data_IF_270386223190
#
_entry.id   IF_270386223190
#
_cell.length_a   1.000
_cell.length_b   1.000
_cell.length_c   1.000
_cell.angle_alpha   90.00
_cell.angle_beta   90.00
_cell.angle_gamma   90.00
#
_symmetry.space_group_name_H-M   'P 1'
#
loop_
_entity.id
_entity.type
_entity.pdbx_description
1 polymer ?
#
# COMPACT_ATOMS: atom_id res chain seq x y z
N UNK A 1 2.68 -27.76 -11.83
CA UNK A 1 1.65 -27.65 -10.97
C UNK A 1 2.34 -26.26 -10.52
N UNK A 2 0.41 -25.95 -10.33
CA UNK A 2 0.95 -23.85 -10.13
C UNK A 2 1.52 -24.04 -9.08
N UNK A 3 2.45 -22.95 -9.05
CA UNK A 3 3.18 -22.59 -7.68
C UNK A 3 2.59 -21.98 -6.55
N UNK A 4 2.36 -22.92 -5.34
CA UNK A 4 1.94 -22.16 -4.12
C UNK A 4 2.57 -20.95 -3.38
N UNK A 5 2.39 -19.80 -3.47
CA UNK A 5 2.90 -18.65 -3.40
C UNK A 5 2.19 -18.23 -1.57
N UNK A 6 2.76 -18.91 -0.58
CA UNK A 6 2.13 -18.61 0.89
C UNK A 6 2.20 -16.96 1.22
N UNK A 7 1.12 -16.23 1.79
CA UNK A 7 1.92 -14.98 2.45
C UNK A 7 2.62 -15.15 3.35
N UNK A 8 2.93 -14.07 4.10
CA UNK A 8 3.75 -14.26 5.52
C UNK A 8 3.20 -13.10 6.13
N UNK A 9 2.23 -13.78 7.09
CA UNK A 9 0.71 -12.46 8.02
C UNK A 9 1.84 -11.96 8.84
N UNK A 10 2.76 -12.43 9.51
CA UNK A 10 3.37 -11.45 10.60
C UNK A 10 4.00 -10.39 9.67
N UNK A 11 4.61 -10.49 8.96
CA UNK A 11 4.87 -9.25 7.95
C UNK A 11 4.00 -8.06 7.61
N UNK A 12 2.80 -8.83 6.92
CA UNK A 12 1.58 -7.89 6.90
C UNK A 12 1.06 -7.13 8.36
N UNK A 13 0.92 -8.05 9.24
CA UNK A 13 0.41 -7.46 10.50
C UNK A 13 1.73 -5.89 11.14
N UNK A 14 2.92 -6.38 11.20
CA UNK A 14 3.86 -5.33 11.34
C UNK A 14 3.97 -4.62 10.72
N UNK A 15 3.74 -4.21 9.53
CA UNK A 15 3.44 -2.99 8.44
C UNK A 15 2.34 -2.37 9.00
N UNK A 16 1.33 -2.84 9.08
CA UNK A 16 -0.26 -2.80 9.93
C UNK A 16 -0.15 -1.66 11.29
N UNK A 17 0.52 -2.70 11.69
CA UNK A 17 0.77 -2.04 13.40
C UNK A 17 1.85 -0.49 13.05
N UNK A 18 2.28 -0.42 12.58
CA UNK A 18 3.59 0.81 12.46
C UNK A 18 2.43 1.67 11.79
N UNK A 19 1.49 1.64 10.96
CA UNK A 19 0.25 2.68 10.24
C UNK A 19 -0.09 2.75 11.49
N UNK A 20 -1.09 1.87 11.85
CA UNK A 20 -2.57 2.18 13.14
C UNK A 20 -2.29 0.36 14.37
N UNK A 21 -1.63 0.56 15.56
CA UNK A 21 -1.82 -0.72 16.01
C UNK A 21 -2.81 -1.07 16.46
N UNK A 22 -4.08 -0.26 16.03
CA UNK A 22 -5.63 -1.21 16.47
C UNK A 22 -6.39 -0.60 15.59
N UNK A 23 -5.58 -0.26 13.69
CA UNK A 23 -6.20 0.28 12.66
C UNK A 23 -7.21 -0.95 12.24
N UNK A 24 -8.65 -0.72 11.91
CA UNK A 24 -9.45 -0.91 10.68
C UNK A 24 -9.07 -0.74 9.33
N UNK A 25 -8.69 -1.33 8.46
CA UNK A 25 -8.01 -1.33 7.09
C UNK A 25 -8.87 -1.57 5.62
N UNK A 26 -9.25 -0.89 4.85
CA UNK A 26 -9.58 -1.20 3.33
C UNK A 26 -8.36 -1.72 2.64
N UNK A 27 -8.85 -2.76 2.57
CA UNK A 27 -7.82 -3.63 1.44
C UNK A 27 -8.56 -3.47 -0.12
N UNK A 28 -7.58 -3.62 -1.02
CA UNK A 28 -7.85 -3.79 -2.27
C UNK A 28 -7.00 -5.21 -2.78
N UNK A 29 -7.49 -5.60 -3.73
CA UNK A 29 -6.66 -6.62 -4.52
C UNK A 29 -6.95 -6.56 -6.09
N UNK A 30 -6.13 -6.29 -6.80
CA UNK A 30 -6.09 -6.29 -7.74
C UNK A 30 -5.74 -7.67 -9.34
N UNK A 31 -6.05 -7.99 -10.29
CA UNK A 31 -5.37 -8.66 -11.43
C UNK A 31 -3.92 -8.23 -11.34
N UNK A 32 -2.78 -8.91 -10.95
CA UNK A 32 -1.85 -8.87 -11.41
C UNK A 32 -1.27 -9.01 -12.28
N UNK A 33 -2.56 -10.12 -13.21
CA UNK A 33 -1.70 -10.24 -15.36
C UNK A 33 -2.69 -8.66 -15.26
N UNK A 34 -1.73 -8.26 -16.39
CA UNK A 34 -2.41 -7.22 -17.13
C UNK A 34 -2.99 -7.48 -18.28
N UNK A 35 -2.72 -8.69 -18.94
CA UNK A 35 -3.69 -9.20 -20.26
C UNK A 35 -5.12 -9.77 -19.75
N UNK A 36 -5.22 -10.88 -18.75
CA UNK A 36 -5.86 -11.37 -17.89
C UNK A 36 -7.17 -10.59 -18.14
N UNK A 37 -7.28 -9.45 -17.13
CA UNK A 37 -8.54 -8.49 -16.51
C UNK A 37 -8.96 -8.82 -15.81
N UNK A 38 -8.85 -9.96 -14.97
CA UNK A 38 -10.07 -10.58 -14.22
C UNK A 38 -10.89 -10.01 -12.95
N UNK A 39 -12.00 -9.53 -13.79
CA UNK A 39 -12.90 -8.30 -12.75
C UNK A 39 -12.89 -9.19 -11.11
N UNK A 40 -13.15 -10.82 -11.29
CA UNK A 40 -12.88 -11.41 -10.05
C UNK A 40 -12.45 -11.37 -9.37
N UNK A 41 -11.12 -11.10 -9.46
CA UNK A 41 -9.97 -10.36 -8.79
C UNK A 41 -9.49 -9.01 -7.85
N UNK A 42 -10.67 -8.28 -8.32
CA UNK A 42 -11.08 -6.98 -7.77
C UNK A 42 -11.72 -6.41 -7.12
N UNK A 43 -11.57 -7.10 -5.43
CA UNK A 43 -12.23 -6.91 -4.71
C UNK A 43 -11.79 -5.95 -3.43
N UNK A 44 -12.77 -5.26 -2.65
CA UNK A 44 -12.64 -3.85 -1.57
C UNK A 44 -13.05 -4.71 -0.31
N UNK A 45 -12.21 -5.20 0.66
CA UNK A 45 -12.40 -5.40 1.80
C UNK A 45 -12.06 -4.42 2.86
N UNK A 46 -13.53 -4.64 3.84
CA UNK A 46 -12.70 -3.16 4.94
C UNK A 46 -12.89 -4.15 6.36
N UNK A 47 -12.04 -4.09 7.41
CA UNK A 47 -11.71 -4.70 8.02
C UNK A 47 -10.02 -5.06 8.99
N UNK A 48 -10.66 -5.95 9.95
CA UNK A 48 -8.76 -6.30 10.23
C UNK A 48 -8.15 -7.09 9.36
N UNK A 49 -7.14 -7.28 9.44
CA UNK A 49 -5.98 -8.35 8.76
C UNK A 49 -6.84 -9.81 8.96
N UNK A 50 -7.01 -10.20 10.40
CA UNK A 50 -7.61 -11.15 10.95
C UNK A 50 -8.88 -11.39 10.36
N UNK A 51 -9.64 -10.78 9.76
CA UNK A 51 -11.11 -11.31 9.29
C UNK A 51 -10.48 -11.51 7.76
N UNK A 52 -9.88 -10.57 7.13
CA UNK A 52 -9.63 -10.66 5.62
C UNK A 52 -8.27 -11.76 5.13
N UNK A 53 -7.45 -12.15 5.87
CA UNK A 53 -6.11 -13.33 5.67
C UNK A 53 -6.15 -13.45 4.50
N UNK A 54 -7.32 -14.84 4.85
CA UNK A 54 -7.92 -15.90 3.78
C UNK A 54 -8.51 -15.60 2.70
N UNK A 55 -9.19 -14.61 2.53
CA UNK A 55 -9.65 -13.98 1.35
C UNK A 55 -8.33 -13.36 0.68
N UNK A 56 -7.79 -12.94 1.10
CA UNK A 56 -6.48 -12.30 0.42
C UNK A 56 -5.76 -13.29 0.30
N UNK A 57 -5.42 -14.06 0.96
CA UNK A 57 -4.57 -15.35 0.07
C UNK A 57 -5.38 -16.07 -0.55
N UNK A 58 -6.38 -15.93 -0.47
CA UNK A 58 -7.37 -16.91 -1.61
C UNK A 58 -6.89 -16.06 -3.04
N UNK A 59 -7.37 -14.66 -2.84
CA UNK A 59 -7.71 -13.77 -4.49
C UNK A 59 -6.01 -14.20 -4.66
N UNK A 60 -5.53 -13.83 -3.92
CA UNK A 60 -3.57 -13.83 -4.19
C UNK A 60 -2.99 -15.62 -4.90
N UNK A 61 -3.88 -16.37 -4.59
CA UNK A 61 -3.19 -17.98 -4.71
C UNK A 61 -4.04 -17.54 -6.51
N UNK A 62 -5.42 -17.25 -6.66
CA UNK A 62 -5.42 -17.10 -8.30
C UNK A 62 -5.03 -15.61 -9.02
N UNK A 63 -3.53 -15.26 -8.67
CA UNK A 63 -2.99 -14.38 -9.16
C UNK A 63 -3.33 -12.88 -8.68
N UNK A 64 -3.86 -12.22 -8.11
CA UNK A 64 -4.34 -11.54 -7.39
C UNK A 64 -2.87 -10.12 -6.88
N UNK A 65 -2.46 -9.25 -7.02
CA UNK A 65 -2.12 -8.42 -6.16
C UNK A 65 -2.67 -8.23 -4.84
N UNK A 66 -2.59 -7.82 -3.54
CA UNK A 66 -3.03 -7.13 -2.52
C UNK A 66 -2.59 -6.31 -2.02
N UNK A 67 -3.19 -5.28 -1.75
CA UNK A 67 -3.01 -4.01 -1.13
C UNK A 67 -3.73 -3.07 -0.26
N UNK A 68 -3.30 -2.36 0.47
CA UNK A 68 -3.75 -1.50 1.42
C UNK A 68 -3.94 -0.07 0.97
N UNK A 69 -5.31 0.51 1.41
CA UNK A 69 -5.43 1.62 1.68
C UNK A 69 -4.92 2.60 2.88
N UNK A 70 -3.72 3.79 2.73
CA UNK A 70 -2.69 3.77 3.92
C UNK A 70 -3.46 4.70 4.70
N UNK A 71 -4.20 5.81 3.95
CA UNK A 71 -4.78 6.82 4.78
C UNK A 71 -6.36 5.97 5.23
N UNK A 72 -6.91 6.28 6.78
CA UNK A 72 -7.83 5.99 7.70
C UNK A 72 -9.12 6.62 6.58
N UNK A 73 -9.85 5.22 6.44
CA UNK A 73 -10.82 5.05 5.91
C UNK A 73 -12.22 4.67 6.70
N UNK A 74 -13.70 5.68 6.32
CA UNK A 74 -14.75 4.62 7.39
C UNK A 74 -15.48 4.15 7.24
N UNK A 75 -15.02 3.35 5.82
CA UNK A 75 -15.59 1.94 6.02
C UNK A 75 -16.84 2.17 5.38
N UNK A 76 -17.62 3.18 4.93
CA UNK A 76 -18.90 3.25 4.71
C UNK A 76 -19.02 3.18 3.31
N UNK A 77 -20.08 2.51 2.69
CA UNK A 77 -20.59 2.77 1.03
C UNK A 77 -21.21 3.49 0.96
N UNK A 78 -21.10 5.26 0.35
CA UNK A 78 -22.08 6.15 0.32
C UNK A 78 -22.90 6.02 -0.72
N UNK A 79 -23.62 7.01 -0.56
CA UNK A 79 -24.47 6.69 -1.86
C UNK A 79 -24.01 7.03 -2.65
N UNK A 80 -24.27 6.40 -3.89
CA UNK A 80 -23.67 6.60 -5.24
C UNK A 80 -22.64 5.75 -5.97
N UNK A 81 -22.03 5.42 -4.40
CA UNK A 81 -20.78 4.69 -4.42
C UNK A 81 -20.37 3.06 -4.72
N UNK A 82 -20.10 2.33 -5.08
CA UNK A 82 -20.03 1.27 -5.58
C UNK A 82 -18.85 0.17 -4.59
N UNK A 83 -17.84 1.15 -3.96
CA UNK A 83 -17.02 0.83 -3.12
C UNK A 83 -16.91 1.92 -1.56
N UNK A 84 -16.38 1.00 -0.23
CA UNK A 84 -15.89 2.39 0.72
C UNK A 84 -14.22 2.67 0.24
N UNK A 85 -13.93 2.94 -0.87
CA UNK A 85 -12.85 3.11 -1.26
C UNK A 85 -12.68 4.44 -2.17
N UNK A 86 -13.00 5.62 -2.00
CA UNK A 86 -13.02 6.87 -2.56
C UNK A 86 -12.31 8.11 -1.69
N UNK A 87 -12.65 8.95 -1.79
CA UNK A 87 -11.65 10.30 -1.59
C UNK A 87 -12.74 10.57 0.07
N UNK A 88 -14.20 10.63 -0.16
CA UNK A 88 -14.97 11.34 0.51
C UNK A 88 -14.93 9.98 1.62
N UNK A 89 -14.53 9.00 1.86
CA UNK A 89 -14.54 8.19 3.11
C UNK A 89 -13.37 8.54 3.61
N UNK A 90 -12.40 9.34 3.35
CA UNK A 90 -11.15 9.37 4.45
C UNK A 90 -11.27 10.11 5.21
N UNK A 91 -11.25 9.77 6.61
CA UNK A 91 -11.13 10.78 7.39
C UNK A 91 -10.36 11.05 8.35
N UNK A 92 -8.81 10.36 8.00
CA UNK A 92 -7.49 11.01 8.33
C UNK A 92 -6.52 10.45 7.54
N UNK A 93 -5.54 11.31 7.75
CA UNK A 93 -4.10 10.91 6.98
C UNK A 93 -3.06 9.91 8.24
N UNK A 94 -2.96 9.30 7.64
CA UNK A 94 -1.81 8.19 8.61
C UNK A 94 -0.21 8.42 8.15
N UNK A 95 0.20 8.54 6.77
CA UNK A 95 1.36 8.91 6.41
C UNK A 95 1.19 9.88 5.19
N UNK A 96 2.21 10.50 5.17
CA UNK A 96 2.86 11.13 3.59
C UNK A 96 3.56 9.72 3.29
N UNK A 97 3.95 9.54 1.77
CA UNK A 97 4.70 8.97 1.35
C UNK A 97 4.84 9.14 -0.04
N UNK A 98 6.72 8.60 -0.88
CA UNK A 98 6.53 8.45 -1.94
C UNK A 98 6.81 7.04 -2.86
N UNK A 99 6.04 6.91 -3.93
CA UNK A 99 6.28 5.72 -4.56
C UNK A 99 7.65 6.35 -5.63
N UNK A 100 8.22 5.31 -5.62
CA UNK A 100 10.03 6.05 -6.10
C UNK A 100 9.58 6.04 -7.36
N UNK A 101 8.60 4.98 -8.17
CA UNK A 101 8.96 4.86 -9.67
C UNK A 101 10.08 4.67 -10.50
N UNK A 102 11.29 3.74 -9.70
CA UNK A 102 12.36 3.27 -10.44
C UNK A 102 13.49 4.21 -9.51
N UNK A 103 13.07 5.52 -9.50
CA UNK A 103 14.03 6.40 -8.99
C UNK A 103 14.84 5.30 -7.36
N UNK A 104 15.60 5.79 -7.11
CA UNK A 104 16.85 5.46 -6.13
C UNK A 104 16.46 5.93 -4.99
N UNK A 105 16.75 4.92 -3.72
CA UNK A 105 15.88 5.00 -2.16
C UNK A 105 17.19 6.03 -1.59
N UNK A 106 18.73 6.14 -1.96
CA UNK A 106 19.45 6.83 -1.20
C UNK A 106 18.95 7.97 -1.04
N UNK A 107 18.88 9.05 -2.04
CA UNK A 107 18.34 10.57 -1.91
C UNK A 107 17.18 10.69 -1.17
N UNK A 108 16.53 9.79 -0.45
CA UNK A 108 14.88 10.03 -0.13
C UNK A 108 16.11 9.79 1.54
N UNK A 109 16.58 8.47 2.02
CA UNK A 109 17.13 8.60 3.38
C UNK A 109 18.62 9.57 3.27
N UNK A 110 18.91 9.93 2.70
CA UNK A 110 19.76 11.15 3.02
C UNK A 110 19.22 12.27 3.44
N UNK A 111 17.93 12.96 2.55
CA UNK A 111 16.70 14.04 3.24
C UNK A 111 16.25 14.23 3.65
N UNK A 112 15.73 12.82 4.38
CA UNK A 112 14.91 12.99 5.61
C UNK A 112 14.39 11.42 5.23
N UNK A 113 14.98 10.48 6.61
CA UNK A 113 14.93 9.21 6.94
C UNK A 113 13.03 8.45 7.18
N UNK A 114 13.08 7.98 6.10
CA UNK A 114 11.38 7.38 6.65
C UNK A 114 10.93 6.82 7.49
N UNK A 115 10.05 6.85 8.26
CA UNK A 115 9.71 6.08 8.94
C UNK A 115 9.36 4.32 9.02
N UNK A 116 8.97 3.94 7.62
CA UNK A 116 8.91 2.57 7.17
C UNK A 116 9.01 2.85 5.49
N UNK A 117 9.92 1.73 5.51
CA UNK A 117 10.63 1.87 3.85
C UNK A 117 10.05 0.32 3.54
N UNK A 118 9.38 0.13 2.43
CA UNK A 118 9.11 -1.09 1.65
C UNK A 118 9.27 -1.20 0.16
N UNK A 119 9.58 -2.70 0.05
CA UNK A 119 10.24 -3.08 -1.60
C UNK A 119 9.04 -3.68 -1.97
N UNK A 120 8.42 -3.14 -3.09
CA UNK A 120 6.78 -3.51 -3.92
C UNK A 120 7.35 -4.21 -4.76
N UNK A 121 8.88 -4.28 -5.15
CA UNK A 121 9.17 -5.36 -6.42
C UNK A 121 10.81 -4.88 -6.89
N UNK A 122 11.58 -6.05 -7.18
CA UNK A 122 12.97 -5.85 -7.00
C UNK A 122 13.41 -4.38 -7.35
N UNK A 123 14.07 -3.76 -6.55
CA UNK A 123 14.80 -2.41 -6.73
C UNK A 123 13.77 -0.77 -6.61
N UNK A 124 12.21 -1.26 -6.32
CA UNK A 124 10.97 -0.82 -6.43
C UNK A 124 10.95 -0.12 -5.21
N UNK A 125 10.83 1.05 -4.87
CA UNK A 125 10.21 1.13 -3.12
C UNK A 125 9.45 2.25 -3.19
N UNK A 126 8.89 2.03 -1.95
CA UNK A 126 7.58 3.19 -1.19
C UNK A 126 8.43 3.25 0.26
N UNK A 127 8.04 4.40 0.66
CA UNK A 127 8.41 5.51 1.69
C UNK A 127 7.21 6.25 2.68
N UNK A 128 7.35 5.92 3.52
CA UNK A 128 6.40 6.25 4.20
C UNK A 128 7.02 7.40 5.37
N UNK A 129 6.32 8.54 6.07
CA UNK A 129 6.53 9.42 7.12
C UNK A 129 5.41 9.32 7.82
N UNK A 130 5.25 8.73 8.80
CA UNK A 130 3.79 8.56 9.44
C UNK A 130 3.73 10.13 9.99
N UNK A 131 2.19 10.54 10.40
CA UNK A 131 1.92 11.37 10.65
C UNK A 131 0.52 11.34 11.15
N UNK A 132 0.11 12.45 12.31
CA UNK A 132 -1.24 12.95 13.04
C UNK A 132 -1.52 14.16 12.17
N UNK A 133 -0.26 14.91 11.57
CA UNK A 133 -0.61 16.31 11.12
C UNK A 133 -0.48 16.81 9.37
N UNK A 134 -1.53 16.23 9.00
CA UNK A 134 -1.61 16.56 7.93
C UNK A 134 -3.16 16.92 7.67
N UNK A 135 -3.76 18.14 7.18
CA UNK A 135 -5.15 18.31 6.98
C UNK A 135 -5.72 17.80 5.65
N UNK A 136 -6.71 16.88 4.98
CA UNK A 136 -7.16 16.10 4.22
C UNK A 136 -6.91 16.96 2.72
N UNK A 137 -6.95 18.42 3.19
CA UNK A 137 -7.02 19.36 2.19
C UNK A 137 -5.99 19.55 1.47
N UNK A 138 -4.76 19.56 2.18
CA UNK A 138 -3.47 19.65 2.22
C UNK A 138 -2.24 18.59 1.57
N UNK A 139 -2.94 17.09 1.63
CA UNK A 139 -2.24 15.72 1.14
C UNK A 139 -1.75 15.74 -0.28
N UNK A 140 -3.02 16.13 -1.00
CA UNK A 140 -2.70 16.24 -2.58
C UNK A 140 -1.27 17.06 -2.79
N UNK A 141 -1.35 18.54 -2.02
CA UNK A 141 -0.06 19.56 -2.61
C UNK A 141 1.26 18.94 -2.04
N UNK A 142 1.34 18.09 -0.66
CA UNK A 142 2.25 17.74 -0.12
C UNK A 142 3.01 16.46 -0.82
N UNK A 143 1.83 15.43 -1.21
CA UNK A 143 2.14 14.17 -1.91
C UNK A 143 2.76 14.67 -3.29
N UNK A 144 2.61 15.69 -4.18
CA UNK A 144 2.88 16.40 -5.43
C UNK A 144 4.88 16.72 -5.24
N UNK A 145 4.90 17.44 -4.46
CA UNK A 145 5.70 18.25 -3.39
C UNK A 145 7.05 16.55 -3.57
N UNK A 146 6.91 15.72 -2.52
CA UNK A 146 7.48 14.35 -2.69
C UNK A 146 7.87 14.08 -3.63
N UNK A 147 6.59 13.76 -4.53
CA UNK A 147 7.18 13.42 -5.82
C UNK A 147 8.23 13.97 -6.56
N UNK A 148 7.70 15.36 -6.90
CA UNK A 148 8.73 16.18 -7.78
C UNK A 148 10.16 16.08 -6.86
N UNK A 149 10.09 15.84 -5.45
CA UNK A 149 11.59 16.18 -4.75
C UNK A 149 12.33 14.96 -5.28
N UNK A 150 12.37 13.92 -5.44
CA UNK A 150 12.46 12.30 -4.95
C UNK A 150 11.83 11.60 -6.76
N UNK A 151 11.72 12.42 -7.39
CA UNK A 151 11.15 11.96 -9.06
C UNK A 151 10.94 10.20 -8.86
N UNK A 152 9.48 10.57 -7.95
CA UNK A 152 8.66 9.50 -7.51
C UNK A 152 7.11 9.89 -8.50
N UNK A 153 6.63 8.83 -8.56
CA UNK A 153 5.34 8.92 -9.26
C UNK A 153 4.13 9.83 -8.75
N UNK A 154 4.15 10.85 -9.99
CA UNK A 154 3.17 12.50 -9.57
C UNK A 154 2.16 11.75 -9.38
N UNK A 155 1.41 10.63 -9.78
CA UNK A 155 0.04 10.23 -9.49
C UNK A 155 -0.25 9.46 -8.33
N UNK A 156 0.72 9.31 -7.70
CA UNK A 156 -0.14 8.90 -6.32
C UNK A 156 -0.07 9.84 -5.37
N UNK A 157 -1.18 10.34 -5.12
CA UNK A 157 -1.46 11.76 -4.87
C UNK A 157 -2.49 11.91 -4.11
N UNK A 158 -3.33 10.64 -4.26
CA UNK A 158 -4.71 11.09 -4.06
C UNK A 158 -5.21 10.18 -2.53
N UNK A 159 -6.42 10.61 -1.79
CA UNK A 159 -6.35 10.30 -0.25
C UNK A 159 -6.76 8.78 0.11
N UNK A 160 -7.14 7.90 -0.81
CA UNK A 160 -7.70 6.35 -0.78
C UNK A 160 -6.72 5.96 -1.82
N UNK A 161 -5.40 6.08 -1.70
CA UNK A 161 -4.76 5.72 -2.40
C UNK A 161 -4.32 4.22 -1.91
N UNK A 162 -3.70 2.93 -2.64
CA UNK A 162 -3.88 1.68 -1.94
C UNK A 162 -2.37 1.68 -2.69
N UNK A 163 -1.66 1.28 -1.95
CA UNK A 163 -0.14 1.09 -1.69
C UNK A 163 -0.09 -1.05 -1.56
N UNK A 164 1.20 -1.08 -2.26
CA UNK A 164 1.44 -3.00 -1.94
C UNK A 164 1.19 -3.12 -0.51
N UNK A 165 0.77 -4.43 0.14
CA UNK A 165 0.72 -5.11 1.78
C UNK A 165 2.42 -5.51 1.75
N UNK A 166 2.95 -5.35 2.61
CA UNK A 166 4.13 -6.34 2.57
C UNK A 166 3.74 -7.68 3.01
N UNK A 167 3.97 -8.91 2.95
CA UNK A 167 3.78 -10.20 3.27
C UNK A 167 2.85 -10.83 2.61
N UNK A 168 2.49 -10.23 0.84
CA UNK A 168 2.00 -10.22 -0.32
C UNK A 168 2.67 -10.67 -1.06
N UNK A 169 2.28 -11.29 -1.57
CA UNK A 169 3.26 -11.62 -3.19
C UNK A 169 2.65 -11.00 -4.48
N UNK A 170 3.44 -10.05 -5.20
CA UNK A 170 3.79 -8.88 -6.23
C UNK A 170 3.97 -10.29 -7.54
N UNK A 171 2.65 -10.20 -8.20
CA UNK A 171 2.64 -11.58 -9.52
C UNK A 171 3.01 -10.82 -10.97
N UNK A 172 2.95 -9.31 -10.68
CA UNK A 172 3.02 -9.18 -12.21
C UNK A 172 4.05 -9.44 -13.00
N UNK A 173 5.18 -10.10 -12.68
CA UNK A 173 6.20 -10.62 -13.29
C UNK A 173 6.43 -11.84 -12.22
N UNK A 174 7.84 -12.24 -12.52
CA UNK A 174 8.92 -13.08 -11.79
C UNK A 174 8.04 -12.74 -9.58
N UNK A 175 7.76 -13.84 -9.41
CA UNK A 175 6.52 -13.85 -8.04
C UNK A 175 7.73 -13.08 -7.13
N UNK A 176 7.39 -11.98 -6.26
CA UNK A 176 8.40 -10.95 -5.90
C UNK A 176 7.27 -10.74 -3.96
N UNK A 177 7.95 -11.40 -2.86
CA UNK A 177 7.26 -10.80 -1.74
C UNK A 177 7.84 -9.78 -1.94
N UNK A 178 6.37 -8.47 -1.53
CA UNK A 178 6.60 -7.27 -0.86
C UNK A 178 7.01 -7.32 0.49
N UNK A 179 8.25 -6.49 0.51
CA UNK A 179 8.82 -6.21 1.68
C UNK A 179 8.63 -5.42 2.55
N UNK A 180 8.90 -5.00 4.01
CA UNK A 180 9.42 -4.10 4.64
C UNK A 180 10.98 -4.42 4.42
N UNK A 181 11.67 -3.11 4.40
CA UNK A 181 13.09 -3.30 4.62
C UNK A 181 13.56 -2.36 6.00
N UNK A 182 14.58 -2.91 6.59
CA UNK A 182 15.14 -1.80 6.86
C UNK A 182 16.40 -1.02 6.75
N UNK A 183 16.26 -0.18 5.95
CA UNK A 183 18.00 0.07 6.01
C UNK A 183 19.35 0.23 6.94
N UNK A 184 19.98 -0.99 6.42
CA UNK A 184 21.33 -0.57 7.56
C UNK A 184 21.37 0.65 7.55
N UNK A 185 21.18 1.62 8.45
CA UNK A 185 21.93 3.23 8.50
C UNK A 185 22.28 3.30 9.88
N UNK A 186 23.86 2.68 9.75
CA UNK A 186 24.49 3.30 10.83
C UNK A 186 24.26 4.57 11.22
N UNK A 187 23.79 4.99 12.50
CA UNK A 187 24.18 6.30 13.25
C UNK A 187 25.68 6.33 13.12
#
# INVERSE_FOLDING_TARGET
MARHLSPNPLAAHAFLNLLDPRGIFTFQTFDDDKDRKALSLARVLHGTLTQHAAALEKLQQQGAGAFVMINQGDGIIHEGEKTCRVTANVISVRALWADLDGSPLQPVLDAHYPDIVVESSPGRWHTHWLTNDCPLADFKLRQKQIAAKFKGDPNVCDLPRVMRLPGFWHQKAEPFMTRMIFPKGTK
#
